data_IF_091473750444
#
_entry.id   IF_091473750444
#
_cell.length_a   1.000
_cell.length_b   1.000
_cell.length_c   1.000
_cell.angle_alpha   90.00
_cell.angle_beta   90.00
_cell.angle_gamma   90.00
#
_symmetry.space_group_name_H-M   'P 1'
#
loop_
_entity.id
_entity.type
_entity.pdbx_description
1 polymer ?
#
# COMPACT_ATOMS: atom_id res chain seq x y z
N UNK A 1 14.01 2.78 0.10
CA UNK A 1 13.18 1.74 0.97
C UNK A 1 11.30 2.85 0.68
N UNK A 2 10.94 3.97 0.73
CA UNK A 2 9.86 4.39 0.32
C UNK A 2 9.22 4.60 -0.85
N UNK A 3 10.47 4.21 -1.79
CA UNK A 3 9.65 4.64 -3.52
C UNK A 3 9.51 2.97 -3.88
N UNK A 4 9.82 2.28 -3.15
CA UNK A 4 10.06 0.45 -3.47
C UNK A 4 8.59 0.49 -3.22
N UNK A 5 7.84 0.61 -1.89
CA UNK A 5 6.37 0.42 -1.33
C UNK A 5 5.22 1.05 -2.25
N UNK A 6 5.82 2.10 -2.93
CA UNK A 6 4.92 3.19 -3.96
C UNK A 6 4.86 1.94 -5.58
N UNK A 7 6.12 1.77 -6.13
CA UNK A 7 6.68 0.70 -7.23
C UNK A 7 6.05 -0.40 -6.69
N UNK A 8 5.63 -1.40 -5.95
CA UNK A 8 5.08 -2.34 -5.65
C UNK A 8 3.60 -1.92 -5.48
N UNK A 9 2.62 -1.17 -5.07
CA UNK A 9 1.44 -0.82 -5.85
C UNK A 9 1.12 -0.70 -7.28
N UNK A 10 1.60 0.02 -7.64
CA UNK A 10 1.99 0.13 -9.46
C UNK A 10 2.23 -0.92 -10.66
N UNK A 11 3.14 -1.92 -9.44
CA UNK A 11 2.88 -3.48 -10.35
C UNK A 11 2.09 -4.00 -10.39
N UNK A 12 1.57 -3.85 -9.07
CA UNK A 12 0.09 -4.56 -8.82
C UNK A 12 -1.55 -3.94 -9.51
N UNK A 13 -1.60 -2.48 -9.78
CA UNK A 13 -2.16 -1.67 -10.31
C UNK A 13 -2.25 -2.21 -11.87
N UNK A 14 -0.81 -2.17 -12.59
CA UNK A 14 -0.92 -2.63 -13.58
C UNK A 14 -1.22 -4.20 -14.02
N UNK A 15 -0.69 -5.35 -12.93
CA UNK A 15 -1.36 -6.59 -13.10
C UNK A 15 -2.91 -6.48 -13.52
N UNK A 16 -3.55 -5.78 -12.46
CA UNK A 16 -4.67 -6.05 -12.29
C UNK A 16 -5.29 -5.26 -13.78
N UNK A 17 -5.02 -4.27 -13.94
CA UNK A 17 -5.48 -3.29 -15.09
C UNK A 17 -5.12 -4.27 -16.69
N UNK A 18 -4.07 -5.02 -16.83
CA UNK A 18 -3.88 -6.01 -17.82
C UNK A 18 -4.99 -7.30 -17.78
N UNK A 19 -4.97 -7.63 -16.55
CA UNK A 19 -6.19 -8.76 -16.47
C UNK A 19 -7.65 -8.50 -15.89
N UNK A 20 -8.54 -8.55 -17.06
CA UNK A 20 -9.79 -8.19 -16.82
C UNK A 20 -10.24 -9.25 -15.81
N UNK A 21 -10.71 -8.76 -14.64
CA UNK A 21 -11.20 -9.17 -13.70
C UNK A 21 -10.90 -9.97 -12.28
N UNK A 22 -9.14 -9.71 -12.42
CA UNK A 22 -8.17 -9.35 -11.10
C UNK A 22 -8.79 -8.51 -10.34
N UNK A 23 -8.69 -8.13 -8.73
CA UNK A 23 -8.72 -7.42 -8.12
C UNK A 23 -7.36 -7.21 -6.74
N UNK A 24 -6.87 -6.80 -6.18
CA UNK A 24 -6.99 -6.48 -5.28
C UNK A 24 -6.91 -5.99 -3.75
N UNK A 25 -6.55 -6.49 -2.77
CA UNK A 25 -6.62 -5.69 -1.20
C UNK A 25 -5.31 -5.73 -0.46
N UNK A 26 -5.68 -4.43 0.50
CA UNK A 26 -4.38 -4.54 0.82
C UNK A 26 -4.57 -4.38 2.49
N UNK A 27 -4.04 -5.18 3.75
CA UNK A 27 -3.98 -5.68 5.08
C UNK A 27 -2.95 -4.71 5.91
N UNK A 28 -2.87 -3.96 6.61
CA UNK A 28 -1.78 -3.88 7.68
C UNK A 28 -1.96 -5.03 7.95
N UNK A 29 -0.50 -4.90 8.69
CA UNK A 29 0.12 -6.23 9.91
C UNK A 29 0.87 -5.37 10.76
N UNK A 30 1.59 -6.26 11.64
CA UNK A 30 2.45 -5.87 12.54
C UNK A 30 3.63 -5.35 12.31
N UNK A 31 4.07 -5.86 10.92
CA UNK A 31 5.56 -5.81 9.94
C UNK A 31 5.41 -4.44 8.85
N UNK A 32 4.29 -4.51 8.04
CA UNK A 32 4.76 -3.45 7.03
C UNK A 32 2.74 -3.77 6.49
N UNK A 33 3.08 -4.15 5.24
CA UNK A 33 1.96 -4.38 4.64
C UNK A 33 1.61 -6.05 3.65
N UNK A 34 0.29 -6.28 3.82
CA UNK A 34 -0.05 -7.87 3.01
C UNK A 34 -1.04 -7.07 1.67
N UNK A 35 -0.57 -7.69 0.42
CA UNK A 35 -1.05 -7.28 -0.07
C UNK A 35 -1.78 -8.88 -0.94
N UNK A 36 -2.91 -8.91 -1.02
CA UNK A 36 -3.71 -10.31 -1.43
C UNK A 36 -4.30 -10.20 -2.97
N UNK A 37 -4.08 -10.43 -4.13
CA UNK A 37 -5.02 -11.09 -5.11
C UNK A 37 -5.81 -11.73 -5.39
N UNK A 38 -7.33 -11.00 -5.59
CA UNK A 38 -8.12 -11.38 -5.20
C UNK A 38 -8.93 -12.11 -3.82
N UNK A 39 -9.99 -13.07 -3.92
CA UNK A 39 -10.27 -13.40 -2.55
C UNK A 39 -9.31 -14.93 -2.16
N UNK A 40 -8.71 -15.56 -3.08
CA UNK A 40 -7.90 -16.87 -2.69
C UNK A 40 -6.10 -16.22 -3.36
N UNK A 41 -5.90 -15.43 -3.98
CA UNK A 41 -4.85 -15.31 -4.49
C UNK A 41 -3.76 -15.34 -3.88
N UNK A 42 -2.67 -14.91 -4.36
CA UNK A 42 -1.56 -14.62 -3.92
C UNK A 42 -1.46 -13.31 -2.64
N UNK A 43 -0.66 -13.79 -1.45
CA UNK A 43 -0.15 -12.92 -0.73
C UNK A 43 0.71 -12.51 -0.87
N UNK A 44 1.49 -11.04 -1.10
CA UNK A 44 2.86 -10.46 -1.15
C UNK A 44 3.13 -9.47 0.31
N UNK A 45 3.69 -9.84 1.41
CA UNK A 45 4.12 -9.12 2.65
C UNK A 45 4.99 -8.10 1.86
N UNK A 46 5.30 -6.65 2.33
CA UNK A 46 5.41 -5.68 2.08
C UNK A 46 5.90 -5.04 3.33
N UNK A 47 7.36 -5.15 3.82
CA UNK A 47 7.74 -4.55 4.86
C UNK A 47 7.66 -2.89 4.48
N UNK A 48 7.76 -2.40 5.87
CA UNK A 48 7.28 -0.86 5.88
C UNK A 48 8.31 -0.40 6.42
N UNK A 49 8.72 0.74 6.50
CA UNK A 49 10.09 1.37 7.40
C UNK A 49 9.20 1.93 8.32
N UNK A 50 9.64 2.51 9.91
CA UNK A 50 8.98 1.74 11.34
C UNK A 50 7.76 3.46 11.07
N UNK A 51 8.61 4.46 10.82
CA UNK A 51 7.85 5.28 10.79
C UNK A 51 6.73 5.76 9.79
N UNK A 52 6.32 5.05 8.56
CA UNK A 52 6.09 5.18 7.51
C UNK A 52 4.35 4.37 7.72
N UNK A 53 5.00 2.46 8.85
CA UNK A 53 4.25 1.71 9.73
C UNK A 53 3.29 2.55 10.83
N UNK A 54 3.96 3.30 11.60
CA UNK A 54 3.02 3.78 12.33
C UNK A 54 2.22 4.83 12.01
N UNK A 55 2.52 5.49 10.80
CA UNK A 55 1.74 6.38 10.63
C UNK A 55 0.44 5.56 9.62
N UNK A 56 0.38 5.05 8.58
CA UNK A 56 -0.38 3.88 8.36
C UNK A 56 -1.19 3.46 9.42
N UNK A 57 -0.81 2.83 10.17
CA UNK A 57 -1.07 1.89 11.57
C UNK A 57 -2.22 3.19 12.46
N UNK A 58 -1.53 4.56 12.38
CA UNK A 58 -2.72 5.72 12.95
C UNK A 58 -3.72 5.81 12.19
N UNK A 59 -3.85 5.96 10.89
CA UNK A 59 -4.27 6.59 9.65
C UNK A 59 -5.45 5.46 9.24
N UNK A 60 -5.21 4.29 9.30
CA UNK A 60 -6.18 3.11 9.50
C UNK A 60 -6.69 1.95 10.27
N UNK A 61 -6.28 2.50 11.08
CA UNK A 61 -6.39 1.62 12.29
C UNK A 61 -7.67 1.09 12.21
N UNK A 62 -9.11 1.38 12.18
CA UNK A 62 -9.82 1.18 12.11
C UNK A 62 -10.62 0.18 10.59
N UNK A 63 -9.49 0.02 9.76
CA UNK A 63 -10.12 -0.88 8.53
C UNK A 63 -8.93 -1.67 8.20
N UNK A 64 -9.75 -3.13 8.56
CA UNK A 64 -9.33 -4.14 8.41
C UNK A 64 -8.54 -4.51 6.88
N UNK A 65 -9.31 -3.70 5.68
CA UNK A 65 -8.57 -3.96 4.90
C UNK A 65 -8.93 -3.02 3.64
N UNK A 66 -7.83 -2.46 3.03
CA UNK A 66 -8.10 -1.33 2.12
C UNK A 66 -8.30 -2.41 0.82
N UNK A 67 -9.58 -2.11 0.19
CA UNK A 67 -9.74 -2.31 -1.44
C UNK A 67 -9.03 -1.98 -2.49
N UNK A 68 -8.56 -2.13 -3.71
CA UNK A 68 -8.50 -1.75 -5.02
C UNK A 68 -9.35 -0.73 -5.45
N UNK A 69 -9.36 0.64 -6.08
CA UNK A 69 -10.44 1.38 -6.58
C UNK A 69 -11.67 2.16 -5.18
N UNK A 70 -10.92 1.68 -3.97
CA UNK A 70 -11.69 2.41 -2.87
C UNK A 70 -11.14 3.93 -2.93
N UNK A 71 -11.95 4.62 -1.88
CA UNK A 71 -11.28 5.48 -1.46
C UNK A 71 -10.47 6.10 -0.63
N UNK A 72 -10.43 4.51 0.65
CA UNK A 72 -9.30 4.00 1.22
C UNK A 72 -8.12 4.01 0.58
N UNK A 73 -8.29 3.43 -0.23
CA UNK A 73 -6.97 3.13 -1.67
C UNK A 73 -6.11 4.07 -2.45
N UNK A 74 -6.95 5.33 -2.49
CA UNK A 74 -6.39 6.70 -2.87
C UNK A 74 -6.03 7.10 -1.92
N UNK A 75 -6.48 7.14 -0.67
CA UNK A 75 -5.75 8.00 0.51
C UNK A 75 -4.58 7.63 0.44
N UNK A 76 -4.03 6.13 0.63
CA UNK A 76 -3.37 5.33 0.65
C UNK A 76 -2.23 5.71 -0.39
N UNK A 77 -2.40 5.90 -1.53
CA UNK A 77 -1.90 6.21 -2.43
C UNK A 77 -0.85 7.89 -2.03
N UNK A 78 -1.81 8.73 -1.44
CA UNK A 78 -1.46 9.73 -1.22
C UNK A 78 -0.92 10.15 -0.17
N UNK A 79 -0.83 9.28 0.87
CA UNK A 79 -0.38 9.59 1.66
C UNK A 79 1.42 8.60 2.31
N UNK A 80 1.21 7.34 1.01
CA UNK A 80 2.52 7.15 0.70
C UNK A 80 3.47 8.06 0.08
N UNK A 81 2.34 8.98 -1.13
CA UNK A 81 3.17 9.87 -1.94
C UNK A 81 3.90 10.90 -1.56
N UNK A 82 3.22 11.56 -0.08
CA UNK A 82 3.46 12.75 0.55
C UNK A 82 4.44 12.18 1.16
N UNK A 83 4.85 11.12 1.71
CA UNK A 83 6.07 10.68 2.68
C UNK A 83 6.92 10.58 1.89
N UNK A 84 7.13 9.42 0.83
CA UNK A 84 8.58 10.04 0.06
C UNK A 84 8.65 10.96 -0.65
N UNK A 85 7.69 12.43 -0.67
CA UNK A 85 7.92 13.75 -0.60
C UNK A 85 8.88 14.67 -0.04
N UNK A 86 8.33 14.24 1.57
CA UNK A 86 8.63 14.73 2.57
C UNK A 86 10.03 14.31 2.91
N UNK A 87 10.45 13.11 3.18
CA UNK A 87 11.45 12.72 3.09
C UNK A 87 12.86 12.36 1.98
N UNK A 88 12.55 12.80 0.90
CA UNK A 88 13.26 13.59 -0.01
C UNK A 88 13.53 14.98 0.54
N UNK A 89 12.70 15.74 1.08
CA UNK A 89 13.03 17.12 1.21
C UNK A 89 13.51 17.11 2.67
N UNK A 90 14.02 15.87 3.77
CA UNK A 90 14.76 16.29 4.72
C UNK A 90 15.67 15.90 4.67
N UNK A 91 16.72 14.86 3.24
CA UNK A 91 17.67 14.10 3.27
C UNK A 91 18.23 15.14 1.88
N UNK A 92 17.76 16.46 1.72
CA UNK A 92 18.36 17.76 1.64
C UNK A 92 19.27 18.68 2.69
#
# INVERSE_FOLDING_TARGET
MDSDVLKILLEHEEKVRQNIGVTFSIRLNGKGMLLQEGEQGAETEVVLPHDLHQTLMTFFNSNECVSYRSSNYNMLKSLLSAHACLNRMKNK
#
